data_IF_139617707639
#
_entry.id   IF_139617707639
#
_cell.length_a   1.000
_cell.length_b   1.000
_cell.length_c   1.000
_cell.angle_alpha   90.00
_cell.angle_beta   90.00
_cell.angle_gamma   90.00
#
_symmetry.space_group_name_H-M   'P 1'
#
loop_
_entity.id
_entity.type
_entity.pdbx_description
1 polymer ?
#
# COMPACT_ATOMS: atom_id res chain seq x y z
N UNK A 1 -8.97 5.25 -11.60
CA UNK A 1 -7.67 5.19 -11.08
C UNK A 1 -6.81 3.34 -10.80
N UNK A 2 -7.47 3.25 -9.89
CA UNK A 2 -6.98 1.28 -9.81
C UNK A 2 -7.03 1.02 -10.20
N UNK A 3 -8.42 0.84 -10.92
CA UNK A 3 -9.52 -0.03 -12.06
C UNK A 3 -8.60 0.15 -13.27
N UNK A 4 -7.35 0.99 -13.70
CA UNK A 4 -6.33 1.22 -14.77
C UNK A 4 -5.60 0.31 -14.75
N UNK A 5 -4.94 -0.04 -13.62
CA UNK A 5 -3.44 -0.71 -13.27
C UNK A 5 -3.81 -2.12 -13.40
N UNK A 6 -2.91 -2.50 -13.96
CA UNK A 6 -2.91 -4.06 -14.82
C UNK A 6 -2.82 -4.88 -13.38
N UNK A 7 -3.89 -5.87 -13.51
CA UNK A 7 -3.67 -6.63 -12.44
C UNK A 7 -2.95 -7.32 -11.49
N UNK A 8 -1.87 -8.17 -12.19
CA UNK A 8 -0.55 -8.38 -11.57
C UNK A 8 0.07 -7.29 -11.19
N UNK A 9 0.01 -5.91 -11.20
CA UNK A 9 0.67 -5.37 -10.53
C UNK A 9 0.48 -5.25 -8.63
N UNK A 10 -1.42 -4.98 -9.13
CA UNK A 10 -2.14 -4.62 -7.85
C UNK A 10 -1.82 -5.43 -6.88
N UNK A 11 -1.78 -6.58 -7.12
CA UNK A 11 -1.41 -8.09 -6.51
C UNK A 11 0.08 -7.72 -5.64
N UNK A 12 1.27 -7.33 -6.56
CA UNK A 12 2.60 -7.39 -5.73
C UNK A 12 2.24 -5.80 -4.76
N UNK A 13 1.85 -5.22 -5.24
CA UNK A 13 1.31 -3.68 -4.42
C UNK A 13 0.68 -4.07 -3.25
N UNK A 14 -0.63 -5.32 -2.71
CA UNK A 14 -1.45 -5.41 -2.18
C UNK A 14 -0.48 -6.44 -1.00
N UNK A 15 0.28 -7.19 -1.66
CA UNK A 15 1.03 -7.66 -0.54
C UNK A 15 2.38 -6.63 -0.42
N UNK A 16 3.15 -5.96 -0.78
CA UNK A 16 3.78 -4.99 -0.41
C UNK A 16 3.40 -4.27 0.88
N UNK A 17 2.00 -3.81 0.54
CA UNK A 17 1.67 -2.77 1.61
C UNK A 17 1.18 -3.67 2.54
N UNK A 18 0.94 -4.59 2.58
CA UNK A 18 0.25 -5.53 3.58
C UNK A 18 1.35 -5.99 4.93
N UNK A 19 3.11 -6.58 4.16
CA UNK A 19 3.98 -6.19 4.50
C UNK A 19 4.46 -5.09 5.57
N UNK A 20 3.89 -3.67 4.62
CA UNK A 20 4.58 -2.71 5.17
C UNK A 20 3.80 -1.76 6.39
N UNK A 21 2.21 -2.37 6.42
CA UNK A 21 1.61 -1.60 7.12
C UNK A 21 0.79 -2.64 8.22
N UNK A 22 0.67 -4.07 7.87
CA UNK A 22 0.03 -4.77 8.83
C UNK A 22 1.35 -6.21 9.39
N UNK A 23 2.56 -6.07 9.13
CA UNK A 23 3.13 -7.09 9.82
C UNK A 23 4.38 -5.80 10.55
N UNK A 24 5.34 -6.65 11.03
CA UNK A 24 6.71 -6.50 11.72
C UNK A 24 7.53 -6.41 10.71
N UNK A 25 7.69 -6.56 9.81
CA UNK A 25 8.76 -6.68 8.71
C UNK A 25 9.63 -5.18 8.55
N UNK A 26 10.84 -5.41 8.58
CA UNK A 26 11.66 -4.11 8.54
C UNK A 26 11.27 -3.78 6.89
N UNK A 27 10.95 -1.66 7.22
CA UNK A 27 10.39 -1.56 5.81
C UNK A 27 11.13 -1.54 4.72
N UNK A 28 12.43 -1.68 4.62
CA UNK A 28 13.47 -1.91 3.41
C UNK A 28 13.36 -3.18 3.01
N UNK A 29 13.02 -4.03 4.26
CA UNK A 29 13.11 -5.86 4.01
C UNK A 29 11.75 -5.84 3.05
N UNK A 30 10.41 -5.25 2.81
CA UNK A 30 9.02 -5.39 2.67
C UNK A 30 9.30 -4.78 0.92
N UNK A 31 9.91 -3.60 1.19
CA UNK A 31 10.20 -3.15 -0.62
C UNK A 31 11.38 -4.12 -0.90
N UNK A 32 12.56 -3.95 -0.75
CA UNK A 32 13.28 -4.94 -1.36
C UNK A 32 12.30 -6.57 -2.12
N UNK A 33 11.23 -6.98 -0.99
CA UNK A 33 11.07 -8.08 -1.65
C UNK A 33 10.23 -8.07 -2.69
N UNK A 34 9.45 -6.83 -2.53
CA UNK A 34 8.54 -6.75 -3.42
C UNK A 34 9.12 -6.75 -4.40
N UNK A 35 9.69 -5.75 -4.89
CA UNK A 35 10.89 -5.10 -5.54
C UNK A 35 11.55 -6.13 -6.79
N UNK A 36 11.84 -7.09 -5.89
CA UNK A 36 12.66 -8.69 -6.51
C UNK A 36 11.63 -9.37 -6.89
N UNK A 37 10.25 -9.94 -6.35
CA UNK A 37 8.89 -10.17 -6.89
C UNK A 37 8.57 -9.58 -8.14
N UNK A 38 8.60 -8.07 -8.03
CA UNK A 38 7.67 -7.35 -9.49
C UNK A 38 8.92 -7.54 -10.59
N UNK A 39 9.94 -7.66 -10.18
CA UNK A 39 11.05 -7.73 -11.49
C UNK A 39 10.75 -9.45 -12.49
N UNK A 40 11.23 -10.07 -11.39
CA UNK A 40 10.88 -11.78 -11.91
C UNK A 40 9.53 -11.61 -12.62
N UNK A 41 8.27 -10.84 -11.78
CA UNK A 41 6.81 -11.73 -12.58
C UNK A 41 6.25 -10.84 -13.32
N UNK A 42 6.75 -9.51 -13.51
CA UNK A 42 6.00 -8.47 -14.14
C UNK A 42 7.57 -7.62 -15.14
N UNK A 43 8.45 -7.98 -15.10
CA UNK A 43 9.41 -6.96 -15.32
C UNK A 43 10.41 -5.78 -14.83
N UNK A 44 11.84 -5.34 -15.38
CA UNK A 44 11.99 -3.86 -14.70
C UNK A 44 11.51 -2.94 -14.79
N UNK A 45 10.14 -2.43 -15.91
CA UNK A 45 9.92 -1.41 -16.04
C UNK A 45 8.48 -1.38 -14.55
N UNK A 46 7.56 -2.51 -14.77
CA UNK A 46 6.66 -2.72 -13.60
C UNK A 46 7.46 -2.58 -12.22
N UNK A 47 7.95 -3.09 -12.10
CA UNK A 47 9.55 -3.34 -10.49
C UNK A 47 9.68 -1.62 -10.14
N UNK A 48 10.01 -0.56 -11.22
CA UNK A 48 10.32 0.27 -10.90
C UNK A 48 8.67 1.26 -10.17
N UNK A 49 7.79 0.98 -11.18
CA UNK A 49 6.47 1.82 -10.80
C UNK A 49 5.95 0.95 -8.85
N UNK A 50 6.29 -0.20 -8.91
CA UNK A 50 6.16 -0.64 -7.48
C UNK A 50 6.84 -0.47 -6.68
N UNK A 51 8.25 0.00 -7.05
CA UNK A 51 9.22 0.57 -5.36
C UNK A 51 8.70 2.18 -5.60
N UNK A 52 8.28 3.09 -6.58
CA UNK A 52 7.89 4.20 -6.49
C UNK A 52 6.47 4.33 -5.40
N UNK A 53 5.50 3.64 -5.36
CA UNK A 53 4.41 3.61 -5.03
C UNK A 53 4.57 2.84 -3.46
N UNK A 54 5.19 2.16 -3.01
CA UNK A 54 5.63 1.54 -1.89
C UNK A 54 6.52 2.59 -1.27
N UNK A 55 7.55 3.26 -1.86
CA UNK A 55 8.22 4.15 -1.10
C UNK A 55 7.31 5.57 -0.47
N UNK A 56 6.47 5.52 -1.55
CA UNK A 56 5.04 7.19 -1.06
C UNK A 56 4.16 6.20 0.18
N UNK A 57 3.99 4.88 0.01
CA UNK A 57 3.15 4.28 1.11
C UNK A 57 4.01 4.41 2.40
N UNK A 58 5.20 4.16 2.29
CA UNK A 58 6.07 4.28 3.75
C UNK A 58 6.42 5.35 4.37
N UNK A 59 5.96 6.65 3.69
CA UNK A 59 5.67 7.96 4.63
C UNK A 59 4.70 8.20 5.79
N UNK A 60 4.13 7.01 5.54
CA UNK A 60 3.19 7.01 6.66
C UNK A 60 2.82 5.65 7.35
N UNK A 61 2.69 5.54 8.80
CA UNK A 61 2.37 4.11 9.31
C UNK A 61 0.84 4.17 8.92
N UNK A 62 -0.08 2.58 9.48
CA UNK A 62 -1.24 2.57 9.26
C UNK A 62 -2.02 3.57 10.22
N UNK A 63 -1.73 3.95 11.22
CA UNK A 63 -2.41 5.45 11.92
C UNK A 63 -2.57 6.96 10.88
N UNK A 64 -1.34 6.77 10.67
CA UNK A 64 -1.37 7.80 9.73
C UNK A 64 -2.05 7.44 7.87
N UNK A 65 -2.21 6.58 7.55
CA UNK A 65 -3.29 6.65 6.66
C UNK A 65 -4.81 6.17 7.13
N UNK A 66 -5.08 5.52 8.34
CA UNK A 66 -6.55 5.72 8.41
C UNK A 66 -6.55 7.33 8.69
N UNK A 67 -5.95 8.35 9.11
CA UNK A 67 -6.18 10.27 9.38
C UNK A 67 -6.45 10.48 8.23
N UNK A 68 -5.80 10.12 7.21
CA UNK A 68 -5.54 10.50 5.85
C UNK A 68 -6.67 10.11 4.85
N UNK A 69 -7.64 8.64 5.46
CA UNK A 69 -8.56 8.05 4.48
C UNK A 69 -9.63 8.26 5.39
N UNK A 70 -10.19 8.41 6.04
CA UNK A 70 -11.16 7.99 7.48
C UNK A 70 -11.72 9.58 6.93
N UNK A 71 -13.40 9.96 6.60
CA UNK A 71 -14.17 11.45 6.57
C UNK A 71 -14.15 11.71 8.12
N UNK A 72 -14.28 13.43 8.30
CA UNK A 72 -14.44 13.91 9.66
C UNK A 72 -15.74 13.46 9.71
N UNK A 73 -15.06 12.83 11.21
CA UNK A 73 -16.36 12.11 12.18
C UNK A 73 -17.83 13.08 12.20
N UNK A 74 -17.59 14.02 12.50
CA UNK A 74 -18.81 14.99 12.43
C UNK A 74 -19.62 15.29 10.61
N UNK A 75 -18.76 14.86 9.99
CA UNK A 75 -19.76 14.66 8.25
C UNK A 75 -20.00 13.51 8.20
N UNK A 76 -19.53 12.50 8.77
CA UNK A 76 -20.31 11.00 8.69
C UNK A 76 -19.08 10.22 9.55
N UNK A 77 -20.70 10.22 10.25
CA UNK A 77 -19.35 9.05 11.39
C UNK A 77 -19.52 7.31 11.61
N UNK A 78 -20.68 7.15 10.27
CA UNK A 78 -20.65 5.90 10.21
C UNK A 78 -19.56 5.68 9.05
N UNK A 79 -19.19 5.97 8.16
CA UNK A 79 -17.84 5.97 7.13
C UNK A 79 -16.47 6.00 8.04
N UNK A 80 -16.42 7.01 8.77
CA UNK A 80 -15.47 7.07 9.76
C UNK A 80 -14.99 6.32 11.01
N UNK A 81 -16.02 5.33 11.31
CA UNK A 81 -15.45 4.07 11.82
C UNK A 81 -15.80 2.99 11.49
N UNK A 82 -16.25 2.88 9.70
CA UNK A 82 -15.80 1.80 9.32
C UNK A 82 -14.41 2.00 8.12
N UNK A 83 -13.74 3.12 8.01
CA UNK A 83 -12.37 2.77 8.00
C UNK A 83 -11.40 3.09 9.56
N UNK A 84 -11.92 3.46 10.47
CA UNK A 84 -10.75 2.89 11.62
C UNK A 84 -10.72 2.13 12.51
N UNK A 85 -11.91 1.32 11.76
CA UNK A 85 -12.36 -0.25 12.68
C UNK A 85 -11.83 -1.18 11.92
N UNK A 86 -11.67 -1.25 10.24
CA UNK A 86 -11.56 -2.28 9.28
C UNK A 86 -10.62 -2.88 9.80
#
# INVERSE_FOLDING_TARGET
PLREVDPPVLDVLNMGVHQLLGTRIPTHAAVSASVELARVVLGEGRAKFVNAVLRKVTAHDLDGWVEKVAPPYDEDAEDHLAVVHS
#
